data_IF_883746328657
#
_entry.id   IF_883746328657
#
_cell.length_a   1.000
_cell.length_b   1.000
_cell.length_c   1.000
_cell.angle_alpha   90.00
_cell.angle_beta   90.00
_cell.angle_gamma   90.00
#
_symmetry.space_group_name_H-M   'P 1'
#
loop_
_entity.id
_entity.type
_entity.pdbx_description
1 polymer ?
#
# COMPACT_ATOMS: atom_id res chain seq x y z
N UNK A 1 16.34 -0.83 -8.83
CA UNK A 1 14.88 -0.49 -8.85
C UNK A 1 14.57 1.09 -8.77
N UNK A 2 13.85 1.64 -9.79
CA UNK A 2 13.91 2.99 -10.30
C UNK A 2 12.67 4.09 -9.23
N UNK A 3 12.45 4.68 -8.76
CA UNK A 3 11.13 5.76 -7.79
C UNK A 3 10.34 5.87 -8.82
N UNK A 4 9.32 5.69 -8.68
CA UNK A 4 8.06 6.85 -9.18
C UNK A 4 8.70 8.17 -8.84
N UNK A 5 8.39 8.94 -10.25
CA UNK A 5 8.64 10.26 -10.74
C UNK A 5 7.12 11.24 -10.82
N UNK A 6 6.18 10.63 -10.87
CA UNK A 6 5.05 11.33 -10.61
C UNK A 6 3.73 11.26 -10.11
N UNK A 7 2.77 11.35 -9.86
CA UNK A 7 1.53 10.87 -9.34
C UNK A 7 0.70 9.82 -10.00
N UNK A 8 1.14 10.27 -11.32
CA UNK A 8 0.22 9.04 -12.55
C UNK A 8 0.60 7.32 -11.81
N UNK A 9 1.99 7.52 -11.86
CA UNK A 9 2.92 6.19 -11.30
C UNK A 9 2.58 5.40 -10.24
N UNK A 10 1.82 6.55 -9.16
CA UNK A 10 1.52 5.91 -8.34
C UNK A 10 0.69 5.53 -8.46
N UNK A 11 -0.41 6.03 -8.55
CA UNK A 11 -1.57 5.03 -9.06
C UNK A 11 -1.71 3.97 -10.29
N UNK A 12 -1.12 4.17 -11.24
CA UNK A 12 -0.88 2.58 -11.91
C UNK A 12 -0.38 1.53 -10.95
N UNK A 13 1.01 1.93 -9.96
CA UNK A 13 1.23 1.05 -8.83
C UNK A 13 0.14 0.64 -7.96
N UNK A 14 -0.96 1.34 -7.61
CA UNK A 14 -1.97 0.96 -7.38
C UNK A 14 -3.08 0.04 -7.76
N UNK A 15 -3.20 0.33 -8.79
CA UNK A 15 -3.91 -0.91 -9.63
C UNK A 15 -3.10 -2.08 -10.07
N UNK A 16 -1.94 -2.09 -10.07
CA UNK A 16 -1.53 -3.35 -10.24
C UNK A 16 -1.24 -4.32 -8.72
N UNK A 17 -1.14 -2.86 -7.70
CA UNK A 17 -1.61 -3.64 -6.01
C UNK A 17 -2.87 -4.98 -6.26
N UNK A 18 -3.52 -3.93 -6.17
CA UNK A 18 -5.38 -4.37 -6.32
C UNK A 18 -5.39 -5.23 -7.08
N UNK A 19 -5.22 -5.71 -8.02
CA UNK A 19 -5.36 -6.79 -9.81
C UNK A 19 -4.83 -7.78 -8.78
N UNK A 20 -3.12 -7.53 -8.67
CA UNK A 20 -2.74 -9.35 -8.11
C UNK A 20 -3.22 -9.33 -6.53
N UNK A 21 -3.90 -8.51 -6.07
CA UNK A 21 -5.07 -9.25 -4.56
C UNK A 21 -6.17 -10.28 -5.18
N UNK A 22 -6.91 -9.01 -6.49
CA UNK A 22 -8.01 -9.89 -6.01
C UNK A 22 -7.66 -11.19 -7.78
N UNK A 23 -7.37 -10.95 -8.57
CA UNK A 23 -6.66 -11.74 -9.95
C UNK A 23 -5.56 -11.89 -10.32
N UNK A 24 -4.57 -11.57 -9.40
CA UNK A 24 -3.52 -12.30 -9.19
C UNK A 24 -3.52 -13.87 -9.04
N UNK A 25 -2.11 -14.98 -9.36
CA UNK A 25 -1.95 -16.03 -8.97
C UNK A 25 -1.76 -16.74 -7.44
N UNK A 26 -1.61 -17.47 -7.11
CA UNK A 26 -1.66 -17.96 -5.87
C UNK A 26 -0.42 -17.51 -4.95
N UNK A 27 0.53 -17.17 -6.18
CA UNK A 27 2.08 -16.78 -5.29
C UNK A 27 1.93 -15.23 -5.56
N UNK A 28 1.29 -14.61 -7.01
CA UNK A 28 1.12 -13.05 -6.17
C UNK A 28 0.43 -12.64 -4.97
N UNK A 29 -1.16 -13.39 -5.01
CA UNK A 29 -1.78 -12.87 -3.87
C UNK A 29 -1.15 -13.15 -2.46
N UNK A 30 -0.17 -14.16 -2.53
CA UNK A 30 0.65 -14.96 -0.90
C UNK A 30 1.49 -13.41 -0.58
N UNK A 31 2.60 -13.15 -2.24
CA UNK A 31 3.25 -11.70 -2.07
C UNK A 31 2.79 -10.55 -1.82
N UNK A 32 1.62 -10.26 -2.32
CA UNK A 32 0.83 -9.37 -1.76
C UNK A 32 0.31 -8.96 -0.65
N UNK A 33 0.00 -10.30 0.38
CA UNK A 33 -0.63 -10.82 1.58
C UNK A 33 0.71 -10.25 2.95
N UNK A 34 1.52 -10.83 2.16
CA UNK A 34 3.04 -10.68 2.63
C UNK A 34 3.72 -9.13 2.86
N UNK A 35 3.37 -8.47 1.80
CA UNK A 35 3.41 -6.89 1.44
C UNK A 35 2.71 -6.23 2.96
N UNK A 36 1.38 -6.65 2.58
CA UNK A 36 0.38 -5.99 3.89
C UNK A 36 0.99 -6.31 4.99
N UNK A 37 1.08 -7.70 5.19
CA UNK A 37 1.91 -7.56 6.75
C UNK A 37 2.89 -7.37 7.21
N UNK A 38 3.83 -6.84 6.42
CA UNK A 38 5.39 -6.05 6.55
C UNK A 38 5.24 -4.72 6.68
N UNK A 39 4.37 -4.06 6.15
CA UNK A 39 4.12 -2.63 5.75
C UNK A 39 3.62 -1.81 6.83
N UNK A 40 3.96 -0.95 7.41
CA UNK A 40 3.66 0.08 8.21
C UNK A 40 3.15 1.41 7.79
N UNK A 41 3.48 1.60 6.69
CA UNK A 41 3.04 2.98 5.65
C UNK A 41 2.38 2.78 4.41
N UNK A 42 1.06 2.96 4.60
CA UNK A 42 0.23 3.23 3.70
C UNK A 42 -0.20 4.38 2.89
N UNK A 43 -0.54 3.95 1.52
CA UNK A 43 -1.54 5.12 0.97
C UNK A 43 -2.95 4.64 1.11
N UNK A 44 -4.08 5.57 1.59
CA UNK A 44 -5.33 5.15 1.10
C UNK A 44 -6.21 6.53 -0.02
N UNK A 45 -6.50 5.77 -0.82
CA UNK A 45 -7.82 5.80 -2.00
C UNK A 45 -8.38 6.24 -1.50
N UNK A 46 -9.40 7.31 -0.92
CA UNK A 46 -10.71 7.64 -0.10
C UNK A 46 -11.55 7.63 -0.64
N UNK A 47 -12.43 7.09 -2.28
CA UNK A 47 -13.09 7.31 -3.08
C UNK A 47 -14.62 7.10 -2.72
N UNK A 48 -15.69 7.57 -3.17
CA UNK A 48 -17.02 7.06 -2.55
C UNK A 48 -17.87 5.90 -2.52
N UNK A 49 -16.81 5.13 -3.41
CA UNK A 49 -17.50 3.40 -3.78
C UNK A 49 -16.48 2.41 -2.68
N UNK A 50 -15.40 2.92 -2.39
CA UNK A 50 -14.34 2.06 -2.06
C UNK A 50 -13.08 2.82 -1.08
N UNK A 51 -12.54 2.24 -0.25
CA UNK A 51 -11.56 2.68 0.48
C UNK A 51 -10.43 1.58 0.41
N UNK A 52 -9.26 2.24 -0.71
CA UNK A 52 -8.41 1.02 -0.63
C UNK A 52 -7.09 1.38 -0.03
N UNK A 53 -6.02 0.76 0.59
CA UNK A 53 -5.22 0.59 1.09
C UNK A 53 -3.93 -0.16 0.67
N UNK A 54 -2.90 0.76 -0.25
CA UNK A 54 -2.10 0.42 -0.96
C UNK A 54 -0.46 0.59 -0.08
N UNK A 55 0.00 -0.34 0.13
CA UNK A 55 1.47 -0.08 0.84
C UNK A 55 2.27 0.42 0.18
N UNK A 56 3.51 1.64 0.98
CA UNK A 56 4.13 2.32 0.36
C UNK A 56 5.16 2.08 -0.31
N UNK A 57 5.75 0.58 0.32
CA UNK A 57 7.11 0.02 -0.72
C UNK A 57 6.61 -0.93 -1.77
N UNK A 58 5.72 -0.70 -2.11
CA UNK A 58 5.08 -1.46 -3.35
C UNK A 58 4.67 -0.17 -4.46
N UNK A 59 4.01 1.06 -3.91
CA UNK A 59 3.81 2.08 -4.96
C UNK A 59 4.97 3.19 -4.99
N UNK A 60 6.05 2.80 -4.58
CA UNK A 60 7.22 4.01 -4.42
C UNK A 60 8.05 3.44 -5.56
N UNK A 61 8.43 2.32 -6.06
CA UNK A 61 9.15 1.95 -7.09
C UNK A 61 8.49 2.27 -8.47
N UNK A 62 9.04 2.42 -9.72
CA UNK A 62 8.64 1.92 -11.01
C UNK A 62 8.35 0.64 -11.41
N UNK A 63 7.01 0.83 -12.17
CA UNK A 63 7.18 -0.50 -12.72
C UNK A 63 7.06 -2.14 -12.24
N UNK A 64 6.37 -1.90 -10.76
CA UNK A 64 6.86 -2.83 -9.76
C UNK A 64 6.07 -4.20 -10.34
N UNK A 65 6.22 -5.25 -10.20
CA UNK A 65 5.70 -6.85 -10.15
C UNK A 65 5.77 -7.11 -8.85
N UNK A 66 4.30 -7.30 -8.42
CA UNK A 66 4.26 -8.42 -7.31
C UNK A 66 5.20 -9.85 -6.95
N UNK A 67 6.07 -9.85 -8.19
CA UNK A 67 6.99 -11.27 -8.53
C UNK A 67 8.11 -10.75 -7.64
N UNK A 68 8.39 -9.20 -8.01
CA UNK A 68 9.65 -8.87 -7.75
C UNK A 68 10.24 -8.22 -6.16
N UNK A 69 8.49 -8.46 -5.30
CA UNK A 69 8.78 -8.64 -4.19
C UNK A 69 9.84 -9.68 -3.19
N UNK A 70 11.00 -8.85 -2.83
CA UNK A 70 12.02 -9.73 -1.86
C UNK A 70 11.73 -9.75 -0.43
N UNK A 71 10.79 -9.12 0.12
CA UNK A 71 11.06 -9.15 1.43
C UNK A 71 11.59 -7.85 2.12
N UNK A 72 12.39 -7.58 1.40
CA UNK A 72 13.28 -6.33 2.37
C UNK A 72 12.72 -4.87 1.59
N UNK A 73 11.97 -4.14 2.89
CA UNK A 73 11.14 -3.05 2.61
C UNK A 73 12.27 -1.93 2.76
N UNK A 74 12.22 -0.64 2.24
CA UNK A 74 12.96 0.38 2.46
C UNK A 74 11.68 1.56 2.12
N UNK A 75 11.42 1.60 3.28
CA UNK A 75 10.06 2.44 3.54
C UNK A 75 10.47 3.97 3.43
N UNK A 76 11.68 4.03 3.97
CA UNK A 76 12.39 5.62 4.42
C UNK A 76 12.51 6.03 3.28
N UNK A 77 12.88 5.15 2.19
CA UNK A 77 13.57 6.05 1.07
C UNK A 77 11.89 5.87 0.13
N UNK A 78 11.04 4.95 -0.05
CA UNK A 78 9.86 5.03 -1.11
C UNK A 78 8.98 6.11 -0.10
N UNK A 79 8.93 6.36 1.38
CA UNK A 79 7.71 7.22 1.81
C UNK A 79 8.76 8.85 1.73
N UNK A 80 9.85 8.78 1.30
CA UNK A 80 10.30 10.34 1.10
C UNK A 80 10.27 10.99 -0.26
N UNK A 81 9.88 9.49 -1.30
CA UNK A 81 9.80 10.23 -2.55
C UNK A 81 8.14 10.60 -2.75
N UNK A 82 7.12 9.16 -2.05
CA UNK A 82 5.78 9.68 -2.08
C UNK A 82 5.63 10.96 -0.98
N UNK A 83 6.23 11.04 -0.38
CA UNK A 83 5.77 12.82 0.25
C UNK A 83 5.70 13.97 -0.88
N UNK A 84 7.21 13.62 -1.19
CA UNK A 84 8.18 15.25 -2.13
C UNK A 84 6.81 15.02 -3.61
N UNK A 85 6.13 13.69 -3.63
CA UNK A 85 5.20 14.02 -5.08
C UNK A 85 3.52 14.06 -4.53
N UNK A 86 3.19 13.32 -3.36
CA UNK A 86 1.95 13.87 -2.62
C UNK A 86 1.64 15.13 -2.04
N UNK A 87 2.60 15.73 -1.98
CA UNK A 87 2.73 17.49 -1.00
C UNK A 87 2.43 16.92 -0.04
N UNK A 88 2.48 15.93 1.00
CA UNK A 88 1.91 15.95 2.42
C UNK A 88 2.38 14.28 2.68
N UNK A 89 2.74 14.61 4.30
CA UNK A 89 3.06 13.39 5.28
C UNK A 89 2.64 12.64 5.39
N UNK A 90 2.11 11.29 5.58
CA UNK A 90 1.64 10.33 6.87
C UNK A 90 1.46 10.93 7.87
N UNK A 91 -0.08 10.16 8.29
CA UNK A 91 -0.17 10.65 9.65
C UNK A 91 -0.65 9.44 10.21
N UNK A 92 -0.61 8.98 11.49
CA UNK A 92 -1.74 7.88 12.32
C UNK A 92 -2.95 8.37 12.30
N UNK A 93 -4.03 7.71 11.85
CA UNK A 93 -5.10 8.15 12.39
C UNK A 93 -5.64 6.75 12.43
N UNK A 94 -6.21 6.83 13.63
CA UNK A 94 -7.17 5.06 14.13
C UNK A 94 -8.18 5.26 13.32
N UNK A 95 -8.99 5.80 13.17
CA UNK A 95 -10.12 5.43 12.21
C UNK A 95 -9.62 4.82 11.22
N UNK A 96 -8.89 5.42 10.43
CA UNK A 96 -7.83 4.33 9.46
C UNK A 96 -7.34 3.17 9.85
N UNK A 97 -6.68 3.05 10.84
CA UNK A 97 -6.28 2.07 11.34
C UNK A 97 -7.65 0.98 12.23
N UNK A 98 -8.64 1.30 12.11
CA UNK A 98 -9.97 0.52 12.33
C UNK A 98 -10.55 -0.32 10.79
N UNK A 99 -10.28 0.97 10.27
CA UNK A 99 -10.42 0.25 8.71
C UNK A 99 -9.48 -0.62 8.12
N UNK A 100 -8.13 -0.16 8.35
CA UNK A 100 -7.54 -1.19 7.52
C UNK A 100 -7.55 -2.50 8.59
N UNK A 101 -7.60 -2.67 9.55
CA UNK A 101 -7.95 -4.04 10.22
C UNK A 101 -9.15 -4.80 9.73
N UNK A 102 -10.45 -4.01 9.32
CA UNK A 102 -11.31 -4.53 8.79
C UNK A 102 -11.19 -5.12 7.20
N UNK A 103 -10.75 -4.26 6.98
CA UNK A 103 -9.82 -4.63 5.21
C UNK A 103 -8.89 -6.24 5.13
N UNK A 104 -8.01 -6.25 6.70
CA UNK A 104 -7.17 -7.01 6.97
C UNK A 104 -8.29 -8.40 7.03
N UNK A 105 -9.37 -8.03 8.00
CA UNK A 105 -10.23 -9.37 8.04
C UNK A 105 -10.70 -9.94 6.82
N UNK A 106 -11.54 -8.95 6.02
CA UNK A 106 -12.23 -9.20 4.32
C UNK A 106 -10.94 -10.05 3.85
N UNK A 107 -9.67 -9.61 3.99
CA UNK A 107 -8.45 -10.87 3.46
C UNK A 107 -7.90 -11.71 3.42
N UNK A 108 -9.01 -12.39 4.81
CA UNK A 108 -8.43 -13.58 6.16
C UNK A 108 -6.74 -13.36 6.61
N UNK A 109 -6.45 -12.42 6.57
CA UNK A 109 -5.56 -11.84 7.66
C UNK A 109 -5.78 -12.13 9.04
N UNK A 110 -4.89 -12.28 9.65
CA UNK A 110 -4.74 -12.52 11.13
C UNK A 110 -4.38 -11.03 11.27
N UNK A 111 -5.15 -10.62 12.42
CA UNK A 111 -4.63 -9.11 12.84
C UNK A 111 -3.65 -9.15 13.68
N UNK A 112 -3.28 -10.40 14.13
CA UNK A 112 -1.78 -9.89 14.48
C UNK A 112 -0.43 -10.73 14.08
N UNK A 113 -0.46 -10.61 12.67
CA UNK A 113 -0.05 -10.46 11.19
C UNK A 113 1.01 -9.42 11.18
N UNK A 114 -0.25 -8.37 11.12
CA UNK A 114 -0.01 -7.41 10.97
C UNK A 114 0.48 -6.25 12.25
N UNK A 115 0.70 -4.93 11.37
CA UNK A 115 1.84 -3.97 12.54
C UNK A 115 0.94 -3.30 13.49
N UNK A 116 1.58 -2.85 14.72
CA UNK A 116 0.49 -2.13 15.62
C UNK A 116 0.69 -0.65 15.27
N UNK A 117 0.24 0.40 14.80
CA UNK A 117 0.07 1.90 14.67
C UNK A 117 0.87 1.75 13.09
N UNK A 118 -0.22 2.46 12.17
CA UNK A 118 0.19 2.81 10.85
C UNK A 118 0.37 3.79 10.56
N UNK A 119 0.98 4.52 9.37
CA UNK A 119 0.89 5.64 9.08
C UNK A 119 0.08 5.40 7.79
N UNK A 120 -0.99 7.11 7.50
CA UNK A 120 -1.52 6.64 6.25
C UNK A 120 -1.52 8.23 5.31
N UNK A 121 -0.86 8.49 3.85
CA UNK A 121 -1.39 9.03 3.09
C UNK A 121 -2.91 9.15 2.97
N UNK A 122 -3.68 10.08 2.57
CA UNK A 122 -5.01 10.08 2.59
C UNK A 122 -5.01 10.79 0.94
N UNK A 123 -5.24 10.09 0.11
CA UNK A 123 -5.71 11.13 -1.29
C UNK A 123 -7.21 10.83 -1.28
N UNK A 124 -7.74 12.15 -1.22
CA UNK A 124 -9.77 12.12 -1.39
C UNK A 124 -9.84 12.74 -2.78
N UNK A 125 -11.02 12.26 -3.44
CA UNK A 125 -11.35 12.95 -4.93
C UNK A 125 -9.72 12.63 -5.98
N UNK A 126 -10.12 11.83 -6.76
CA UNK A 126 -9.12 11.28 -8.08
C UNK A 126 -10.26 11.62 -9.39
#
# INVERSE_FOLDING_TARGET
>A
MEFVQNKEEIFDNVELFLEGLEMGTELEKTKTIQLIKKSKTFLVIDTDEVLVFAPSTFIGYKENKIENFSGQLAEHETNAVLTKLLGSTPKIDKTLDEQFLDFCDELEINRNDVGLSRDYWIVKDI
#
